data_IF_872980718556
#
_entry.id   IF_872980718556
#
_cell.length_a   1.000
_cell.length_b   1.000
_cell.length_c   1.000
_cell.angle_alpha   90.00
_cell.angle_beta   90.00
_cell.angle_gamma   90.00
#
_symmetry.space_group_name_H-M   'P 1'
#
loop_
_entity.id
_entity.type
_entity.pdbx_description
1 polymer ?
#
# COMPACT_ATOMS: atom_id res chain seq x y z
N UNK A 1 1.97 6.42 -1.75
CA UNK A 1 0.49 6.06 -1.03
C UNK A 1 -0.29 7.09 -1.23
N UNK A 2 -0.36 8.30 -0.61
CA UNK A 2 -1.42 9.11 -0.52
C UNK A 2 -1.55 10.20 -1.89
N UNK A 3 -0.31 10.24 -2.50
CA UNK A 3 -0.62 10.79 -3.99
C UNK A 3 -0.84 9.70 -5.38
N UNK A 4 -0.45 8.71 -4.75
CA UNK A 4 -0.97 7.42 -5.64
C UNK A 4 -2.26 7.48 -5.88
N UNK A 5 -3.14 7.47 -4.71
CA UNK A 5 -4.59 8.04 -4.01
C UNK A 5 -5.29 9.15 -5.23
N UNK A 6 -4.75 10.17 -4.76
CA UNK A 6 -4.92 11.45 -5.62
C UNK A 6 -5.22 11.06 -6.69
N UNK A 7 -3.68 10.53 -7.32
CA UNK A 7 -3.80 10.42 -8.93
C UNK A 7 -5.32 9.61 -9.42
N UNK A 8 -5.38 8.58 -8.68
CA UNK A 8 -6.27 7.16 -9.14
C UNK A 8 -7.68 7.43 -8.94
N UNK A 9 -8.02 8.41 -7.99
CA UNK A 9 -9.11 8.87 -7.69
C UNK A 9 -9.81 10.07 -8.79
N UNK A 10 -9.02 11.19 -8.82
CA UNK A 10 -8.89 12.04 -9.53
C UNK A 10 -9.19 11.64 -10.91
N UNK A 11 -8.28 10.80 -11.48
CA UNK A 11 -8.47 9.87 -12.73
C UNK A 11 -9.73 8.67 -13.33
N UNK A 12 -10.32 8.79 -12.40
CA UNK A 12 -11.32 7.80 -11.97
C UNK A 12 -11.09 6.83 -12.09
N UNK A 13 -9.98 6.43 -11.91
CA UNK A 13 -9.51 4.76 -12.03
C UNK A 13 -10.38 3.44 -10.99
N UNK A 14 -10.41 4.62 -9.82
CA UNK A 14 -11.44 3.84 -8.45
C UNK A 14 -12.02 5.23 -7.97
N UNK A 15 -12.87 4.74 -6.94
CA UNK A 15 -14.03 5.65 -6.17
C UNK A 15 -14.08 5.29 -4.79
N UNK A 16 -14.62 5.56 -3.29
CA UNK A 16 -14.61 5.54 -2.24
C UNK A 16 -16.16 5.91 -2.01
N UNK A 17 -17.30 5.31 -2.02
CA UNK A 17 -18.41 6.17 -2.33
C UNK A 17 -18.59 6.23 -0.77
N UNK A 18 -18.40 5.39 -0.02
CA UNK A 18 -19.07 4.74 1.71
C UNK A 18 -18.33 5.94 2.63
N UNK A 19 -17.28 6.56 2.38
CA UNK A 19 -16.36 7.02 3.53
C UNK A 19 -17.16 7.87 4.47
N UNK A 20 -16.52 8.06 5.76
CA UNK A 20 -17.41 9.14 6.74
C UNK A 20 -16.67 10.45 6.64
N UNK A 21 -15.87 10.35 6.59
CA UNK A 21 -14.83 11.30 6.44
C UNK A 21 -13.65 11.54 5.36
N UNK A 22 -14.13 12.10 4.58
CA UNK A 22 -12.45 12.59 3.30
C UNK A 22 -12.18 13.71 3.30
N UNK A 23 -10.66 13.36 3.12
CA UNK A 23 -9.79 14.54 2.90
C UNK A 23 -9.23 14.63 1.42
N UNK A 24 -9.22 15.32 0.27
CA UNK A 24 -9.25 15.64 -0.84
C UNK A 24 -9.87 14.97 -1.67
N UNK A 25 -11.12 14.14 -1.65
CA UNK A 25 -11.67 13.55 -1.88
C UNK A 25 -10.70 11.58 -1.85
N UNK A 26 -10.65 11.30 -0.57
CA UNK A 26 -9.45 10.00 0.03
C UNK A 26 -10.57 9.67 1.55
N UNK A 27 -11.26 8.50 1.50
CA UNK A 27 -11.54 8.73 3.38
C UNK A 27 -10.49 9.09 4.43
N UNK A 28 -10.53 9.74 5.32
CA UNK A 28 -9.40 9.80 6.75
C UNK A 28 -9.25 8.25 7.19
N UNK A 29 -10.06 7.61 7.25
CA UNK A 29 -9.58 6.36 8.05
C UNK A 29 -8.48 5.45 6.71
N UNK A 30 -9.14 5.05 5.68
CA UNK A 30 -7.99 4.77 4.53
C UNK A 30 -6.51 5.39 4.76
N UNK A 31 -6.48 6.84 4.77
CA UNK A 31 -5.25 7.58 5.02
C UNK A 31 -4.42 6.50 5.82
N UNK A 32 -5.38 6.67 7.34
CA UNK A 32 -4.52 6.01 8.48
C UNK A 32 -3.92 4.70 8.21
N UNK A 33 -5.25 3.87 8.13
CA UNK A 33 -4.69 2.95 7.44
C UNK A 33 -3.67 2.48 6.39
N UNK A 34 -3.28 2.93 5.79
CA UNK A 34 -2.96 3.11 4.46
C UNK A 34 -1.24 2.95 5.17
N UNK A 35 -1.03 4.33 6.04
CA UNK A 35 0.11 4.48 6.45
C UNK A 35 0.68 3.23 7.98
N UNK A 36 -0.64 3.54 8.96
CA UNK A 36 -0.61 2.34 9.57
C UNK A 36 0.52 0.77 8.97
N UNK A 37 -0.64 0.42 7.69
CA UNK A 37 0.18 -1.28 6.85
C UNK A 37 1.26 -0.33 6.71
N UNK A 38 1.53 0.32 5.85
CA UNK A 38 2.86 0.43 5.43
C UNK A 38 4.17 0.49 6.58
N UNK A 39 3.55 1.28 8.05
CA UNK A 39 4.81 0.69 8.95
C UNK A 39 4.74 -0.29 9.41
N UNK A 40 3.89 -0.85 9.70
CA UNK A 40 3.71 -2.75 10.00
C UNK A 40 4.29 -3.29 8.97
N UNK A 41 4.21 -3.23 7.56
CA UNK A 41 5.02 -3.99 6.62
C UNK A 41 6.62 -3.70 6.81
N UNK A 42 7.16 -2.35 6.89
CA UNK A 42 8.76 -2.27 6.97
C UNK A 42 8.96 -2.93 8.03
N UNK A 43 8.15 -2.53 9.64
CA UNK A 43 8.58 -2.99 10.36
C UNK A 43 9.04 -4.56 10.44
N UNK A 44 8.12 -5.27 10.08
CA UNK A 44 8.45 -6.53 10.41
C UNK A 44 9.33 -7.22 8.41
N UNK A 45 9.69 -6.26 7.36
CA UNK A 45 10.47 -6.38 6.63
C UNK A 45 12.13 -6.95 6.93
N UNK A 46 11.90 -8.61 6.16
CA UNK A 46 13.32 -9.24 6.60
C UNK A 46 14.79 -8.76 6.15
N UNK A 47 15.44 -8.69 6.42
CA UNK A 47 17.08 -8.52 6.16
C UNK A 47 17.21 -8.72 5.20
N UNK A 48 17.31 -10.83 5.09
CA UNK A 48 17.09 -11.38 3.75
C UNK A 48 16.83 -11.32 2.72
N UNK A 49 17.34 -10.80 1.44
CA UNK A 49 16.75 -10.65 0.35
C UNK A 49 15.66 -11.81 -0.30
N UNK A 50 15.74 -13.24 -0.19
CA UNK A 50 14.52 -14.52 -0.47
C UNK A 50 13.46 -14.24 0.30
N UNK A 51 13.97 -13.98 1.61
CA UNK A 51 12.62 -13.70 2.72
C UNK A 51 11.45 -12.55 2.50
N UNK A 52 12.74 -11.54 1.86
CA UNK A 52 12.08 -10.36 1.86
C UNK A 52 10.70 -10.34 0.51
N UNK A 53 11.48 -11.15 -0.77
CA UNK A 53 10.23 -11.65 -1.69
C UNK A 53 8.92 -12.19 -1.03
N UNK A 54 9.54 -13.40 -0.70
CA UNK A 54 8.26 -14.47 -0.12
C UNK A 54 7.33 -13.95 0.88
N UNK A 55 7.98 -12.60 2.36
CA UNK A 55 7.08 -11.67 2.84
C UNK A 55 6.54 -10.82 1.90
N UNK A 56 6.69 -10.22 1.02
CA UNK A 56 6.09 -9.22 0.44
C UNK A 56 4.90 -9.51 -0.40
N UNK A 57 5.10 -10.80 -0.82
CA UNK A 57 4.25 -11.93 -1.96
C UNK A 57 2.80 -12.22 -1.04
N UNK A 58 3.38 -12.69 0.63
CA UNK A 58 2.05 -12.92 1.60
C UNK A 58 1.39 -11.68 1.92
N UNK A 59 2.13 -10.86 1.89
CA UNK A 59 1.60 -9.75 2.74
C UNK A 59 0.62 -9.26 1.49
N UNK A 60 1.01 -8.63 0.18
CA UNK A 60 0.31 -8.23 -1.02
C UNK A 60 -1.23 -9.10 -1.27
N UNK A 61 -0.78 -10.77 -0.75
CA UNK A 61 -1.93 -11.60 -0.91
C UNK A 61 -3.28 -11.12 0.54
N UNK A 62 -2.34 -10.81 1.29
CA UNK A 62 -3.19 -10.25 2.49
C UNK A 62 -4.23 -9.23 2.21
N UNK A 63 -3.65 -7.89 1.40
CA UNK A 63 -4.58 -6.70 1.24
C UNK A 63 -4.65 -7.22 -0.13
N UNK A 64 -4.61 -8.08 -1.18
CA UNK A 64 -5.63 -8.25 -1.93
C UNK A 64 -7.09 -9.16 -1.29
N UNK A 65 -6.74 -9.59 -0.46
CA UNK A 65 -8.02 -9.91 0.01
C UNK A 65 -8.91 -9.21 1.26
N UNK A 66 -8.26 -8.17 1.40
CA UNK A 66 -9.05 -6.90 2.02
C UNK A 66 -9.95 -5.91 1.38
N UNK A 67 -8.36 -5.61 -0.08
CA UNK A 67 -9.25 -5.45 -1.40
C UNK A 67 -10.56 -5.45 -1.75
N UNK A 68 -10.38 -6.86 -1.87
CA UNK A 68 -11.57 -8.04 -2.37
C UNK A 68 -13.12 -7.56 -1.58
N UNK A 69 -12.83 -7.92 -0.09
CA UNK A 69 -13.51 -7.72 0.79
C UNK A 69 -14.50 -5.93 0.85
N UNK A 70 -13.63 -4.97 0.79
CA UNK A 70 -13.87 -3.67 0.59
C UNK A 70 -14.43 -3.66 -0.73
N UNK A 71 -14.22 -4.10 -1.90
CA UNK A 71 -14.49 -4.23 -3.21
C UNK A 71 -16.16 -5.27 -3.28
N UNK A 72 -16.37 -5.95 -2.89
CA UNK A 72 -17.36 -6.85 -2.77
C UNK A 72 -18.63 -5.78 -1.59
N UNK A 73 -17.94 -4.94 -0.44
CA UNK A 73 -19.08 -4.20 0.38
C UNK A 73 -19.19 -2.97 -0.29
N UNK A 74 -19.24 -2.77 -1.57
CA UNK A 74 -19.03 -1.35 -2.51
C UNK A 74 -18.27 -0.24 -1.75
N UNK A 75 -17.31 -0.26 -0.98
CA UNK A 75 -16.81 0.28 0.20
C UNK A 75 -15.75 1.01 -1.15
N UNK A 76 -15.26 0.20 -1.58
CA UNK A 76 -14.41 1.00 -3.16
C UNK A 76 -14.66 0.64 -4.51
N UNK A 77 -15.13 1.25 -5.31
CA UNK A 77 -15.37 0.93 -6.59
C UNK A 77 -14.04 1.01 -7.81
N UNK A 78 -14.09 -0.13 -8.32
CA UNK A 78 -12.97 0.17 -9.74
C UNK A 78 -14.35 -0.19 -10.63
N UNK A 79 -13.72 0.57 -11.88
CA UNK A 79 -14.31 0.40 -12.95
C UNK A 79 -14.47 -1.04 -14.00
N UNK A 80 -12.95 -1.43 -13.89
CA UNK A 80 -12.73 -2.65 -14.24
C UNK A 80 -11.86 -3.38 -13.31
N UNK A 81 -11.91 -3.73 -12.19
CA UNK A 81 -11.73 -4.37 -10.95
C UNK A 81 -10.99 -5.87 -11.80
N UNK A 82 -9.79 -5.91 -11.63
CA UNK A 82 -9.40 -7.51 -11.69
C UNK A 82 -7.85 -7.59 -10.68
N UNK A 83 -8.36 -9.09 -10.26
CA UNK A 83 -7.68 -9.12 -9.17
C UNK A 83 -6.06 -9.53 -9.60
N UNK A 84 -5.77 -10.09 -10.43
CA UNK A 84 -4.69 -10.24 -10.84
C UNK A 84 -3.63 -9.24 -10.92
N UNK A 85 -4.44 -8.22 -11.88
CA UNK A 85 -3.64 -6.53 -11.48
C UNK A 85 -3.79 -6.32 -9.93
N UNK A 86 -4.81 -6.33 -9.39
CA UNK A 86 -4.11 -5.69 -7.90
C UNK A 86 -3.38 -6.26 -7.68
N UNK A 87 -2.96 -7.55 -6.97
CA UNK A 87 -1.85 -8.30 -6.94
C UNK A 87 -0.82 -8.11 -7.08
N UNK A 88 -0.64 -7.29 -8.82
CA UNK A 88 0.78 -7.35 -9.30
C UNK A 88 0.98 -5.97 -8.67
N UNK A 89 0.08 -4.61 -8.23
CA UNK A 89 0.19 -3.75 -8.35
C UNK A 89 1.03 -3.82 -6.58
N UNK A 90 0.21 -4.53 -5.76
CA UNK A 90 0.59 -4.64 -4.52
C UNK A 90 2.14 -5.13 -4.57
N UNK A 91 2.40 -5.84 -5.15
CA UNK A 91 3.77 -6.34 -5.24
C UNK A 91 4.66 -5.18 -5.95
N UNK A 92 4.14 -4.55 -6.34
CA UNK A 92 5.08 -3.81 -6.77
C UNK A 92 5.52 -2.44 -6.03
N UNK A 93 4.11 -2.19 -5.40
CA UNK A 93 3.66 -1.10 -4.66
C UNK A 93 4.55 -1.38 -3.13
N UNK A 94 4.78 -2.48 -2.78
CA UNK A 94 5.19 -2.65 -1.40
C UNK A 94 6.87 -3.18 -1.43
N UNK A 95 7.40 -3.38 -3.01
CA UNK A 95 8.78 -3.70 -3.29
C UNK A 95 8.95 -2.37 -3.45
N UNK A 96 8.64 -1.49 -4.30
CA UNK A 96 8.83 -0.21 -4.50
C UNK A 96 9.15 0.61 -3.06
N UNK A 97 8.26 0.54 -2.13
CA UNK A 97 7.90 0.93 -0.70
C UNK A 97 9.57 0.46 0.10
N UNK A 98 9.50 -0.62 0.05
CA UNK A 98 10.89 -1.21 0.62
C UNK A 98 12.41 -0.84 0.39
N UNK A 99 12.49 -0.82 -0.95
CA UNK A 99 13.11 -0.02 -1.97
C UNK A 99 13.81 1.25 -1.07
N UNK A 100 12.92 2.18 -1.76
CA UNK A 100 13.22 3.40 -1.13
C UNK A 100 13.37 3.68 0.61
N UNK A 101 12.46 2.54 1.80
CA UNK A 101 13.10 3.09 3.44
C UNK A 101 14.63 2.37 3.03
N UNK A 102 15.04 1.64 1.97
CA UNK A 102 16.31 1.00 2.31
C UNK A 102 17.46 2.25 2.20
N UNK A 103 16.96 3.67 1.10
CA UNK A 103 17.61 4.32 1.00
C UNK A 103 17.89 5.79 2.66
N UNK A 104 16.47 5.58 2.98
CA UNK A 104 16.59 6.66 3.69
C UNK A 104 16.61 6.06 5.17
N UNK A 105 17.13 4.69 5.03
CA UNK A 105 17.41 4.05 6.73
C UNK A 105 19.00 3.92 6.73
N UNK A 106 19.81 4.07 5.41
CA UNK A 106 21.51 3.80 5.27
C UNK A 106 21.78 5.00 5.32
N UNK A 107 21.69 6.01 5.10
CA UNK A 107 21.85 7.36 5.53
C UNK A 107 21.77 7.73 6.88
N UNK A 108 20.84 7.55 7.63
CA UNK A 108 21.13 7.24 9.21
C UNK A 108 21.64 6.84 10.02
N UNK A 109 22.29 5.58 9.78
CA UNK A 109 23.41 4.88 9.91
C UNK A 109 24.36 5.50 9.92
N UNK A 110 24.43 6.13 8.83
CA UNK A 110 26.04 6.58 8.60
C UNK A 110 26.22 7.62 8.92
N UNK A 111 25.17 8.62 8.71
CA UNK A 111 25.52 9.85 10.21
C UNK A 111 25.33 9.14 11.76
N UNK A 112 25.06 8.25 12.09
CA UNK A 112 25.31 7.95 13.59
C UNK A 112 26.95 7.18 13.94
N UNK A 113 27.46 6.32 12.59
CA UNK A 113 28.84 6.15 13.55
C UNK A 113 29.49 7.39 13.06
N UNK A 114 30.36 7.95 14.02
CA UNK A 114 31.63 9.03 14.06
C UNK A 114 33.06 8.30 13.44
#
# INVERSE_FOLDING_TARGET
MLLADLLGTGYNLYAYPQGILYLGGIPALHIVQTYASSILYLNWLPRRRDLRVAYTILVSALFLVVEAIMHYIGAVVYPSWNLAYSFILLIFGLSMLGYLSGFVIKDAVEEATP
#
